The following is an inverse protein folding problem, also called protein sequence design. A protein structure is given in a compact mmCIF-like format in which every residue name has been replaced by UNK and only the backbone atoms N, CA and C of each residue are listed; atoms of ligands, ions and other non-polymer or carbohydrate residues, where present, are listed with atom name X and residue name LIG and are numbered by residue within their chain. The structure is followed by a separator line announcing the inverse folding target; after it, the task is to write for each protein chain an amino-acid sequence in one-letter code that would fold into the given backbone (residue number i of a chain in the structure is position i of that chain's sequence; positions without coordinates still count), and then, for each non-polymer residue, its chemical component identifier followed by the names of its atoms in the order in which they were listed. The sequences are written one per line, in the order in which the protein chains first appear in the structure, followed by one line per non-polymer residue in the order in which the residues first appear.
data_IF_265031452559
#
_entry.id   IF_265031452559
#
_cell.length_a   1.000
_cell.length_b   1.000
_cell.length_c   1.000
_cell.angle_alpha   90.00
_cell.angle_beta   90.00
_cell.angle_gamma   90.00
#
_symmetry.space_group_name_H-M   'P 1'
#
loop_
_entity.id
_entity.type
_entity.pdbx_description
1 polymer ?
#
# COMPACT_ATOMS: atom_id res chain seq x y z
N UNK A 1 -3.34 -30.47 10.57
CA UNK A 1 -3.14 -32.27 10.17
C UNK A 1 -4.55 -32.07 9.76
N UNK A 2 -4.91 -32.33 8.38
CA UNK A 2 -5.67 -32.36 7.62
C UNK A 2 -6.96 -33.50 8.12
N UNK A 3 -7.82 -32.97 7.80
CA UNK A 3 -9.28 -34.03 7.26
C UNK A 3 -10.47 -33.57 7.51
N UNK A 4 -11.07 -32.84 6.38
CA UNK A 4 -12.86 -33.50 6.21
C UNK A 4 -12.73 -33.46 4.79
N UNK A 5 -13.13 -34.88 4.48
CA UNK A 5 -13.77 -34.83 3.05
C UNK A 5 -14.79 -36.23 3.10
N UNK A 6 -16.11 -35.86 3.16
CA UNK A 6 -17.20 -37.01 2.42
C UNK A 6 -17.11 -38.28 2.87
N UNK A 7 -18.66 -37.89 3.32
CA UNK A 7 -19.56 -39.27 3.49
C UNK A 7 -21.09 -39.24 2.77
N UNK A 8 -21.33 -38.67 1.94
CA UNK A 8 -22.33 -39.79 0.82
C UNK A 8 -23.76 -39.79 1.41
N UNK A 9 -24.83 -39.59 0.32
CA UNK A 9 -25.28 -40.40 -0.18
C UNK A 9 -26.60 -41.25 0.60
N UNK A 10 -27.64 -41.21 0.98
CA UNK A 10 -28.67 -41.70 0.76
C UNK A 10 -30.31 -41.01 0.89
N UNK A 11 -30.42 -41.44 -0.33
CA UNK A 11 -32.21 -42.33 -0.38
C UNK A 11 -33.00 -41.59 -1.13
N UNK A 12 -33.38 -42.66 -2.88
CA UNK A 12 -34.29 -42.35 -3.68
C UNK A 12 -35.43 -42.78 -3.18
N UNK A 13 -36.88 -42.21 -3.48
CA UNK A 13 -38.03 -43.26 -4.00
C UNK A 13 -38.65 -42.15 -4.72
N UNK A 14 -39.65 -43.58 -5.28
CA UNK A 14 -40.42 -43.19 -6.85
C UNK A 14 -41.68 -42.72 -6.26
N UNK A 15 -42.84 -42.24 -7.65
CA UNK A 15 -43.97 -41.71 -7.96
C UNK A 15 -44.11 -41.09 -9.16
N UNK A 16 -45.52 -41.07 -9.72
CA UNK A 16 -45.08 -41.51 -11.51
C UNK A 16 -45.37 -40.37 -12.22
N UNK A 17 -44.52 -40.54 -13.49
CA UNK A 17 -44.66 -40.06 -15.25
C UNK A 17 -45.93 -38.95 -15.61
N UNK A 18 -45.66 -37.90 -16.19
CA UNK A 18 -46.52 -37.90 -17.59
C UNK A 18 -47.83 -36.29 -17.23
N UNK A 19 -47.21 -35.28 -17.52
CA UNK A 19 -47.55 -34.58 -18.63
C UNK A 19 -46.41 -32.87 -18.73
N UNK A 20 -46.69 -33.11 -20.29
CA UNK A 20 -45.85 -31.78 -20.71
C UNK A 20 -44.21 -31.52 -21.14
N UNK A 21 -43.75 -32.43 -21.67
CA UNK A 21 -43.64 -32.80 -22.89
C UNK A 21 -44.22 -31.14 -23.69
N UNK A 22 -43.69 -29.98 -23.70
CA UNK A 22 -44.39 -28.71 -24.16
C UNK A 22 -43.41 -27.63 -23.47
N UNK A 23 -42.59 -27.34 -23.16
CA UNK A 23 -41.17 -26.32 -23.03
C UNK A 23 -39.98 -26.38 -23.60
N UNK A 24 -39.70 -27.48 -24.16
CA UNK A 24 -38.60 -27.71 -24.94
C UNK A 24 -38.33 -27.34 -26.08
N UNK A 25 -38.99 -25.43 -26.37
CA UNK A 25 -38.98 -24.27 -27.33
C UNK A 25 -38.47 -22.94 -26.78
N UNK A 26 -38.54 -22.72 -25.51
CA UNK A 26 -38.23 -21.32 -25.44
C UNK A 26 -36.77 -21.15 -25.62
N UNK A 27 -36.73 -20.75 -27.18
CA UNK A 27 -35.10 -19.87 -27.18
C UNK A 27 -33.99 -20.51 -26.93
N UNK A 28 -33.32 -21.38 -27.97
CA UNK A 28 -31.64 -21.74 -27.87
C UNK A 28 -31.04 -20.44 -28.72
N UNK A 29 -32.03 -19.30 -29.36
CA UNK A 29 -31.17 -18.08 -29.95
C UNK A 29 -30.89 -16.80 -29.08
N UNK A 30 -31.28 -16.75 -27.54
CA UNK A 30 -31.14 -15.87 -26.98
C UNK A 30 -30.56 -15.66 -26.34
N UNK A 31 -28.91 -16.10 -26.23
CA UNK A 31 -28.12 -15.81 -24.93
C UNK A 31 -26.45 -16.28 -25.33
N UNK A 32 -26.11 -15.68 -26.59
CA UNK A 32 -24.85 -15.24 -27.50
C UNK A 32 -24.15 -14.51 -26.29
N UNK A 33 -24.56 -13.80 -25.91
CA UNK A 33 -23.35 -12.90 -24.38
C UNK A 33 -24.16 -13.30 -22.67
N UNK A 34 -23.30 -13.99 -21.91
CA UNK A 34 -23.47 -13.86 -21.14
C UNK A 34 -22.52 -13.47 -20.18
N UNK A 35 -23.13 -12.27 -19.25
CA UNK A 35 -22.05 -10.92 -18.74
C UNK A 35 -21.94 -11.87 -16.81
N UNK A 36 -20.62 -12.01 -17.20
CA UNK A 36 -20.23 -12.62 -15.66
C UNK A 36 -19.11 -11.28 -15.12
N UNK A 37 -19.78 -10.47 -14.35
CA UNK A 37 -19.57 -9.43 -14.30
C UNK A 37 -18.80 -9.79 -12.97
N UNK A 38 -19.30 -10.72 -11.86
CA UNK A 38 -19.04 -11.04 -10.55
C UNK A 38 -17.79 -11.84 -10.53
N UNK A 39 -17.36 -12.42 -11.45
CA UNK A 39 -16.00 -13.58 -12.33
C UNK A 39 -14.36 -12.40 -12.17
N UNK A 40 -15.14 -11.00 -12.41
CA UNK A 40 -14.28 -10.33 -13.11
C UNK A 40 -14.62 -8.64 -12.09
N UNK A 41 -15.31 -8.12 -11.57
CA UNK A 41 -15.39 -7.36 -10.67
C UNK A 41 -14.32 -6.66 -9.93
N UNK A 42 -13.38 -7.03 -9.01
CA UNK A 42 -12.19 -6.81 -8.52
C UNK A 42 -11.31 -6.49 -9.57
N UNK A 43 -10.97 -6.96 -10.45
CA UNK A 43 -9.99 -6.67 -11.28
C UNK A 43 -10.18 -5.77 -12.46
N UNK A 44 -11.41 -5.29 -12.98
CA UNK A 44 -12.21 -4.72 -13.73
C UNK A 44 -12.48 -3.80 -13.24
N UNK A 45 -12.78 -3.18 -11.62
CA UNK A 45 -12.41 -2.43 -11.16
C UNK A 45 -11.53 -1.39 -10.62
N UNK A 46 -10.51 -2.00 -10.36
CA UNK A 46 -9.05 -1.55 -10.38
C UNK A 46 -8.34 -1.07 -11.45
N UNK A 47 -8.94 -1.51 -12.75
CA UNK A 47 -8.34 -0.97 -13.98
C UNK A 47 -9.35 -0.19 -14.27
N UNK A 48 -10.41 0.24 -14.21
CA UNK A 48 -11.13 1.44 -14.29
C UNK A 48 -11.00 2.62 -13.27
N UNK A 49 -10.44 2.56 -12.31
CA UNK A 49 -9.51 3.66 -11.19
C UNK A 49 -8.44 3.55 -11.80
N UNK A 50 -7.75 3.14 -12.48
CA UNK A 50 -6.72 3.45 -12.76
C UNK A 50 -6.37 4.27 -14.49
N UNK A 51 -7.61 3.78 -15.06
CA UNK A 51 -8.05 4.08 -15.93
C UNK A 51 -8.28 5.95 -15.74
N UNK A 52 -9.16 5.59 -15.01
CA UNK A 52 -9.47 6.91 -14.27
C UNK A 52 -8.82 8.21 -14.04
N UNK A 53 -7.63 7.70 -13.33
CA UNK A 53 -6.73 8.24 -12.84
C UNK A 53 -5.72 9.17 -13.60
N UNK A 54 -5.32 8.07 -14.70
CA UNK A 54 -4.54 7.91 -15.75
C UNK A 54 -5.01 8.96 -16.72
N UNK A 55 -6.49 8.99 -16.82
CA UNK A 55 -7.15 10.00 -17.72
C UNK A 55 -7.48 11.16 -17.52
N UNK A 56 -7.23 11.43 -15.98
CA UNK A 56 -7.20 12.68 -15.14
C UNK A 56 -6.10 12.97 -15.20
N UNK A 57 -4.83 12.26 -15.09
CA UNK A 57 -3.66 12.88 -15.39
C UNK A 57 -3.21 13.84 -16.46
N UNK A 58 -3.70 13.36 -17.52
CA UNK A 58 -3.76 13.54 -19.01
C UNK A 58 -4.45 15.06 -19.08
N UNK A 59 -5.81 14.49 -18.82
CA UNK A 59 -6.46 15.93 -18.70
C UNK A 59 -5.45 17.21 -18.39
N UNK A 60 -4.99 17.26 -17.33
CA UNK A 60 -4.43 18.35 -16.38
C UNK A 60 -3.53 18.30 -16.83
N UNK A 61 -2.27 17.81 -17.68
CA UNK A 61 -1.50 17.90 -18.42
C UNK A 61 -1.94 18.86 -19.82
N UNK A 62 -2.92 18.68 -20.71
CA UNK A 62 -3.20 19.13 -21.42
C UNK A 62 -3.89 20.52 -21.04
N UNK A 63 -4.04 20.91 -19.52
CA UNK A 63 -4.27 22.31 -18.92
C UNK A 63 -3.44 22.91 -18.90
N UNK A 64 -1.86 23.17 -19.64
CA UNK A 64 -0.93 24.15 -18.91
C UNK A 64 -1.24 24.90 -17.42
N UNK A 65 -2.24 25.07 -17.65
CA UNK A 65 -2.49 26.49 -16.17
C UNK A 65 -2.85 25.87 -14.87
N UNK A 66 -2.95 24.42 -14.83
CA UNK A 66 -3.55 23.92 -13.69
C UNK A 66 -2.56 23.42 -12.48
N UNK A 67 -1.31 22.41 -13.14
CA UNK A 67 -0.16 22.01 -12.83
C UNK A 67 0.56 22.88 -12.05
N UNK A 68 0.40 24.21 -12.58
CA UNK A 68 1.52 25.83 -11.76
C UNK A 68 1.23 25.70 -10.81
N UNK A 69 -0.12 25.50 -10.98
CA UNK A 69 -1.02 26.17 -9.05
C UNK A 69 -0.70 25.14 -8.50
N UNK A 70 -1.57 24.01 -8.77
CA UNK A 70 -1.53 22.99 -7.89
C UNK A 70 -1.29 21.50 -7.88
N UNK A 71 -0.22 21.14 -7.07
CA UNK A 71 0.39 20.02 -7.53
C UNK A 71 -0.91 18.66 -8.32
N UNK A 72 -0.14 17.50 -9.13
CA UNK A 72 -0.82 16.96 -8.98
C UNK A 72 -1.93 15.77 -8.82
N UNK A 73 -1.01 15.68 -7.54
CA UNK A 73 -1.43 14.80 -6.10
C UNK A 73 -2.82 15.28 -5.80
N UNK A 74 -2.94 16.38 -5.44
CA UNK A 74 -3.95 16.93 -4.73
C UNK A 74 -5.46 17.19 -5.68
N UNK A 75 -5.20 17.28 -7.64
CA UNK A 75 -6.28 17.55 -7.78
C UNK A 75 -6.19 16.07 -8.10
N UNK A 76 -5.50 14.79 -7.96
CA UNK A 76 -5.76 13.58 -7.96
C UNK A 76 -6.92 12.91 -6.63
N UNK A 77 -6.76 13.28 -5.77
CA UNK A 77 -7.39 13.28 -4.66
C UNK A 77 -8.93 14.31 -4.77
N UNK A 78 -8.86 15.29 -5.46
CA UNK A 78 -10.27 15.79 -5.18
C UNK A 78 -11.12 15.26 -6.25
N UNK A 79 -10.36 14.90 -7.26
CA UNK A 79 -10.96 13.65 -8.71
C UNK A 79 -11.66 12.23 -7.58
N UNK A 80 -10.75 11.96 -6.54
CA UNK A 80 -11.57 10.78 -5.95
C UNK A 80 -12.24 10.95 -5.31
N UNK A 81 -12.26 12.14 -4.56
CA UNK A 81 -13.26 12.54 -3.62
C UNK A 81 -14.79 12.59 -4.36
N UNK A 82 -14.60 13.51 -5.50
CA UNK A 82 -15.76 14.24 -6.68
C UNK A 82 -16.60 12.23 -6.66
N UNK A 83 -15.79 11.57 -6.87
CA UNK A 83 -15.98 10.05 -7.60
C UNK A 83 -16.73 9.30 -6.53
N UNK A 84 -15.99 9.01 -5.25
CA UNK A 84 -16.47 9.09 -4.60
C UNK A 84 -18.02 9.26 -3.66
N UNK A 85 -18.08 10.88 -3.56
CA UNK A 85 -19.18 11.80 -3.19
C UNK A 85 -20.82 11.44 -4.60
N UNK A 86 -19.92 11.17 -5.48
CA UNK A 86 -21.04 10.27 -6.64
C UNK A 86 -21.72 9.17 -6.37
N UNK A 87 -20.96 8.36 -5.91
CA UNK A 87 -21.01 6.69 -5.51
C UNK A 87 -22.19 6.07 -4.46
N UNK A 88 -21.75 7.60 -3.49
CA UNK A 88 -22.27 7.88 -2.12
C UNK A 88 -23.65 8.03 -2.40
N UNK A 89 -23.74 9.03 -3.41
CA UNK A 89 -24.80 9.79 -3.99
C UNK A 89 -25.84 8.88 -4.30
N UNK A 90 -25.18 8.04 -4.79
CA UNK A 90 -26.06 7.12 -6.09
C UNK A 90 -26.63 6.16 -5.37
N UNK A 91 -26.19 5.70 -4.05
CA UNK A 91 -26.52 4.83 -2.87
C UNK A 91 -26.24 3.49 -3.09
N UNK A 92 -25.34 3.25 -4.26
CA UNK A 92 -24.70 1.96 -4.90
C UNK A 92 -23.70 1.79 -3.17
N UNK A 93 -23.95 0.56 -2.71
CA UNK A 93 -23.31 0.00 -1.56
C UNK A 93 -21.81 -0.72 -2.18
N UNK A 94 -21.77 -0.94 -3.45
CA UNK A 94 -20.25 -1.30 -3.58
C UNK A 94 -19.42 -1.29 -2.61
N UNK A 95 -18.74 -1.73 -2.43
CA UNK A 95 -17.67 -1.12 -0.93
C UNK A 95 -16.59 -0.84 -1.89
N UNK A 96 -15.51 -0.10 -1.60
CA UNK A 96 -14.08 0.45 -2.20
C UNK A 96 -14.22 -0.64 -2.45
N UNK A 97 -13.15 -1.42 -3.96
CA UNK A 97 -13.03 -2.04 -4.40
C UNK A 97 -11.19 -2.58 -4.05
N UNK A 98 -10.62 -1.50 -3.40
CA UNK A 98 -9.29 -1.07 -2.93
C UNK A 98 -9.37 -1.52 -1.03
N UNK A 99 -9.57 -2.59 -1.11
CA UNK A 99 -8.80 -3.26 0.70
C UNK A 99 -7.61 -2.72 0.76
N UNK A 100 -7.15 -2.50 2.18
CA UNK A 100 -5.99 -1.98 2.04
C UNK A 100 -4.66 -3.31 2.18
N UNK A 101 -5.20 -4.42 2.93
CA UNK A 101 -4.25 -5.83 2.29
C UNK A 101 -4.17 -5.87 0.66
N UNK A 102 -4.97 -5.72 -0.49
CA UNK A 102 -4.57 -5.57 -1.64
C UNK A 102 -3.93 -4.41 -2.52
N UNK A 103 -3.98 -3.03 -1.86
CA UNK A 103 -3.13 -2.24 -2.24
C UNK A 103 -1.61 -2.69 -1.77
N UNK A 104 -1.29 -2.54 -0.46
CA UNK A 104 -0.26 -3.47 0.24
C UNK A 104 0.71 -4.69 -0.19
N UNK A 105 -0.42 -5.28 -0.47
CA UNK A 105 0.03 -6.77 -1.45
C UNK A 105 0.53 -6.53 -3.33
N UNK A 106 -0.14 -5.67 -4.05
CA UNK A 106 0.15 -5.73 -5.31
C UNK A 106 0.09 -5.07 -5.82
N UNK A 107 0.18 -3.54 -5.20
CA UNK A 107 -0.01 -2.47 -5.63
C UNK A 107 1.62 -1.63 -5.07
N UNK A 108 1.78 -1.59 -3.88
CA UNK A 108 3.38 -1.49 -3.11
C UNK A 108 4.60 -1.61 -3.36
N UNK A 109 4.61 -3.14 -3.67
CA UNK A 109 6.01 -3.37 -4.31
C UNK A 109 6.11 -3.33 -5.66
N UNK A 110 5.47 -3.15 -6.80
CA UNK A 110 5.94 -2.05 -7.77
C UNK A 110 6.05 -1.18 -7.47
N UNK A 111 5.67 -0.10 -6.92
CA UNK A 111 6.33 1.60 -6.62
C UNK A 111 7.20 1.30 -5.87
N UNK A 112 7.86 0.41 -4.66
CA UNK A 112 8.69 0.90 -4.09
C UNK A 112 10.16 0.14 -5.06
N UNK A 113 9.60 -0.87 -6.09
CA UNK A 113 10.54 -1.22 -6.90
C UNK A 113 10.96 0.05 -7.53
N UNK A 114 10.27 0.33 -8.41
CA UNK A 114 10.26 1.31 -9.43
C UNK A 114 11.09 2.63 -8.53
N UNK A 115 10.64 2.98 -8.03
CA UNK A 115 11.74 4.44 -6.45
C UNK A 115 12.91 4.25 -6.11
N UNK A 116 13.08 2.07 -6.06
CA UNK A 116 14.23 1.81 -5.25
C UNK A 116 15.26 1.65 -6.65
N UNK A 117 14.87 1.33 -7.89
CA UNK A 117 15.20 0.99 -9.22
C UNK A 117 15.73 2.07 -9.90
N UNK A 118 15.24 3.22 -9.83
CA UNK A 118 15.75 4.57 -10.71
C UNK A 118 16.09 5.47 -9.25
N UNK A 119 16.31 5.13 -8.90
CA UNK A 119 17.71 5.75 -7.90
C UNK A 119 18.73 5.83 -8.04
N UNK A 120 19.26 6.93 -8.02
CA UNK A 120 20.98 7.12 -8.31
C UNK A 120 22.01 6.76 -7.17
N UNK A 121 22.53 5.43 -7.07
CA UNK A 121 22.69 4.58 -6.03
C UNK A 121 24.06 5.31 -5.29
N UNK A 122 25.10 6.23 -6.10
CA UNK A 122 25.97 6.93 -5.47
C UNK A 122 25.90 7.72 -4.80
N UNK A 123 25.10 8.50 -5.10
CA UNK A 123 24.73 10.36 -4.35
C UNK A 123 23.59 9.58 -3.01
N UNK A 124 23.16 9.03 -3.09
CA UNK A 124 22.38 8.00 -1.87
C UNK A 124 22.88 7.38 -1.39
N UNK A 125 23.94 6.66 -1.68
CA UNK A 125 24.71 5.78 -0.58
C UNK A 125 26.37 7.63 0.29
N UNK A 126 26.66 8.33 -0.49
CA UNK A 126 27.12 9.36 0.17
C UNK A 126 27.01 10.15 1.06
N UNK A 127 25.56 10.23 0.85
CA UNK A 127 24.51 10.87 2.31
C UNK A 127 23.98 10.04 2.70
N UNK A 128 24.23 9.10 3.25
CA UNK A 128 23.06 7.86 3.91
C UNK A 128 23.02 7.97 5.12
N UNK A 129 23.61 8.68 6.05
CA UNK A 129 23.86 9.29 6.89
C UNK A 129 22.69 10.52 7.56
N UNK A 130 22.88 11.52 6.63
CA UNK A 130 21.85 12.79 6.99
C UNK A 130 20.96 12.06 6.00
N UNK A 131 20.38 11.40 5.35
CA UNK A 131 19.16 10.66 4.82
C UNK A 131 18.46 9.54 6.11
N UNK A 132 19.03 9.05 6.74
CA UNK A 132 18.55 8.50 7.81
C UNK A 132 18.74 8.99 9.09
N UNK A 133 19.37 10.03 9.46
CA UNK A 133 19.10 10.89 10.31
C UNK A 133 17.50 12.10 10.30
N UNK A 134 17.61 12.45 8.99
CA UNK A 134 16.01 12.66 8.77
C UNK A 134 14.77 11.74 8.52
N UNK A 135 14.66 10.38 7.99
CA UNK A 135 14.26 9.59 7.87
C UNK A 135 13.81 9.17 9.30
N UNK A 136 14.90 8.86 9.71
CA UNK A 136 14.44 8.25 11.26
C UNK A 136 14.03 9.08 12.40
N UNK A 137 14.94 10.05 13.10
CA UNK A 137 15.02 11.14 14.20
C UNK A 137 13.84 11.76 13.40
N UNK A 138 13.94 12.12 12.57
CA UNK A 138 13.06 13.16 11.46
C UNK A 138 11.34 13.24 11.76
N UNK A 139 11.17 11.45 11.35
CA UNK A 139 9.93 11.20 11.51
C UNK A 139 9.68 10.66 13.01
N UNK A 140 10.28 10.31 13.64
CA UNK A 140 10.06 9.77 15.36
C UNK A 140 9.87 11.11 15.76
N UNK A 141 10.02 12.47 15.82
CA UNK A 141 10.01 13.49 15.93
C UNK A 141 8.50 14.00 15.82
N UNK A 142 8.62 14.26 14.50
CA UNK A 142 7.19 14.32 13.78
C UNK A 142 6.37 13.37 14.17
N UNK A 143 6.06 12.24 14.40
CA UNK A 143 5.25 11.34 14.93
C UNK A 143 4.60 11.71 16.17
N UNK A 144 5.76 11.99 17.30
CA UNK A 144 5.70 12.07 18.49
C UNK A 144 5.27 13.55 18.82
N UNK A 145 5.97 14.10 18.27
CA UNK A 145 5.12 15.81 18.66
C UNK A 145 3.97 15.81 17.96
N UNK A 146 3.35 15.41 16.52
CA UNK A 146 1.72 15.38 16.47
C UNK A 146 1.06 14.77 17.50
N UNK A 147 1.71 13.35 17.90
CA UNK A 147 1.15 12.79 19.16
C UNK A 147 0.67 13.41 20.34
N UNK A 148 1.95 14.03 20.81
CA UNK A 148 1.86 14.76 22.02
C UNK A 148 0.77 16.14 21.65
N UNK A 149 1.05 16.50 20.37
CA UNK A 149 0.36 17.92 20.35
C UNK A 149 -1.40 17.68 20.31
N UNK A 150 -1.66 16.97 19.69
CA UNK A 150 -2.95 16.64 19.50
C UNK A 150 -3.67 15.60 21.08
N UNK A 151 -2.89 15.40 21.88
CA UNK A 151 -2.80 14.94 23.20
C UNK A 151 -3.60 16.07 23.83
N UNK A 152 -2.23 17.24 23.70
CA UNK A 152 -2.68 18.34 24.45
C UNK A 152 -3.10 19.54 23.94
N UNK A 153 -4.47 19.33 22.86
CA UNK A 153 -5.42 19.63 22.24
C UNK A 153 -6.55 18.98 23.17
N UNK A 154 -6.98 17.58 23.04
CA UNK A 154 -7.79 16.51 23.71
C UNK A 154 -8.21 16.77 25.13
N UNK A 155 -6.67 17.35 26.09
CA UNK A 155 -6.96 18.03 27.16
C UNK A 155 -8.08 19.05 27.55
N UNK A 156 -7.76 20.00 26.73
CA UNK A 156 -8.71 21.15 26.06
C UNK A 156 -10.33 21.14 26.82
N UNK A 157 -10.80 21.12 27.79
CA UNK A 157 -12.40 20.92 28.05
C UNK A 157 -13.24 21.43 26.99
N UNK A 158 -12.64 22.33 26.16
CA UNK A 158 -13.67 22.72 25.29
C UNK A 158 -13.91 22.20 24.13
N UNK A 159 -13.21 21.27 24.04
CA UNK A 159 -13.17 20.34 22.81
C UNK A 159 -14.07 18.87 23.44
N UNK A 160 -14.26 18.34 24.31
CA UNK A 160 -15.43 17.20 24.66
C UNK A 160 -14.34 16.13 24.13
N UNK A 161 -12.68 16.38 24.06
CA UNK A 161 -12.29 15.06 23.51
C UNK A 161 -11.65 14.06 24.95
N UNK A 162 -11.84 14.53 25.90
CA UNK A 162 -11.09 13.66 26.53
C UNK A 162 -10.78 12.30 27.07
N UNK A 163 -11.71 11.44 26.21
CA UNK A 163 -11.96 9.70 26.21
C UNK A 163 -10.96 9.65 24.86
N UNK A 164 -10.13 10.60 24.33
CA UNK A 164 -8.91 10.06 23.41
C UNK A 164 -7.54 9.64 24.14
N UNK A 165 -7.34 8.87 23.69
CA UNK A 165 -6.54 8.03 24.86
C UNK A 165 -4.43 8.88 24.74
N UNK A 166 -4.01 8.89 24.65
CA UNK A 166 -2.58 9.22 24.31
C UNK A 166 -2.29 8.20 23.33
N UNK A 167 -1.98 7.13 23.65
CA UNK A 167 -1.86 5.63 22.63
C UNK A 167 -2.45 6.00 21.09
N UNK A 168 -3.82 6.78 21.20
CA UNK A 168 -4.41 6.88 19.80
C UNK A 168 -4.02 8.10 19.39
N UNK A 169 -3.63 9.22 19.84
CA UNK A 169 -3.17 10.11 19.47
C UNK A 169 -1.87 9.88 18.59
N UNK A 170 -1.08 9.21 19.32
CA UNK A 170 0.46 8.57 19.02
C UNK A 170 0.34 7.35 17.86
N UNK A 171 -0.87 6.47 17.87
CA UNK A 171 -1.15 5.91 16.88
C UNK A 171 -1.62 6.41 15.68
N UNK A 172 -1.98 7.94 15.68
CA UNK A 172 -2.68 8.66 14.69
C UNK A 172 -1.55 9.56 14.15
N UNK A 173 -0.27 9.84 15.06
CA UNK A 173 0.39 10.53 14.93
C UNK A 173 1.47 10.07 13.80
N UNK A 174 1.59 8.93 14.21
CA UNK A 174 2.53 7.86 13.39
C UNK A 174 2.45 7.10 12.14
N UNK A 175 0.69 7.70 12.10
CA UNK A 175 0.12 7.27 10.43
C UNK A 175 0.72 8.52 9.63
N UNK A 176 0.33 9.45 10.40
CA UNK A 176 0.75 10.89 9.04
C UNK A 176 1.96 11.42 9.03
N UNK A 177 2.84 10.76 9.91
CA UNK A 177 4.04 11.21 9.53
C UNK A 177 5.14 11.12 8.58
N UNK A 178 4.78 9.79 8.15
CA UNK A 178 5.06 9.55 6.60
C UNK A 178 4.62 10.84 5.52
N UNK A 179 5.55 11.71 5.31
CA UNK A 179 5.12 12.48 4.26
C UNK A 179 5.62 12.18 2.83
N UNK A 180 4.49 11.81 2.25
CA UNK A 180 5.13 11.35 0.40
C UNK A 180 5.79 12.65 -0.36
N UNK A 181 7.14 12.54 -1.23
CA UNK A 181 8.01 13.58 -1.57
C UNK A 181 7.45 14.02 -2.87
N UNK A 182 6.34 13.29 -3.66
CA UNK A 182 6.06 13.66 -5.22
C UNK A 182 5.89 14.95 -4.99
N UNK A 183 5.17 15.23 -4.64
CA UNK A 183 4.40 17.01 -4.86
C UNK A 183 5.43 17.61 -4.72
N UNK A 184 6.12 18.03 -3.60
CA UNK A 184 7.58 18.39 -3.51
C UNK A 184 8.80 17.68 -4.69
N UNK A 185 8.95 17.13 -5.23
CA UNK A 185 9.68 16.15 -5.83
C UNK A 185 9.58 16.91 -7.05
N UNK A 186 8.71 16.96 -7.63
CA UNK A 186 7.70 17.70 -8.73
C UNK A 186 7.87 19.06 -8.93
N UNK A 187 8.11 20.03 -7.65
CA UNK A 187 8.44 21.08 -7.96
C UNK A 187 9.99 21.94 -8.00
N UNK A 188 10.62 21.02 -7.43
CA UNK A 188 11.93 20.31 -7.37
C UNK A 188 12.66 20.57 -8.73
N UNK A 189 11.92 19.58 -9.46
CA UNK A 189 12.27 19.45 -11.08
C UNK A 189 12.36 20.99 -11.52
N UNK A 190 11.30 21.28 -11.69
CA UNK A 190 10.99 22.89 -12.68
C UNK A 190 11.36 23.81 -12.05
N UNK A 191 12.04 23.82 -11.04
CA UNK A 191 13.69 24.87 -10.19
C UNK A 191 14.30 24.68 -10.48
N UNK A 192 14.83 23.44 -11.03
CA UNK A 192 16.16 22.91 -11.10
C UNK A 192 16.67 22.73 -9.82
N UNK A 193 16.26 22.29 -8.93
CA UNK A 193 17.12 22.08 -7.67
C UNK A 193 18.16 21.73 -7.83
N UNK A 194 19.23 21.54 -7.07
CA UNK A 194 20.29 20.70 -6.31
C UNK A 194 19.87 19.16 -6.63
N UNK A 195 20.78 18.60 -7.26
CA UNK A 195 20.19 16.99 -7.23
C UNK A 195 20.71 16.40 -6.06
N UNK A 196 21.46 17.21 -5.37
CA UNK A 196 22.10 16.43 -3.50
C UNK A 196 20.96 16.96 -2.87
N UNK A 197 20.12 17.67 -3.02
CA UNK A 197 18.84 17.97 -2.03
C UNK A 197 17.96 17.02 -2.75
N UNK A 198 17.44 16.82 -3.74
CA UNK A 198 16.72 15.84 -4.22
C UNK A 198 16.79 14.48 -3.55
N UNK A 199 18.15 13.87 -3.93
CA UNK A 199 18.31 12.83 -3.46
C UNK A 199 18.38 12.89 -1.94
N UNK A 200 18.62 13.61 -0.83
CA UNK A 200 17.99 13.63 0.35
C UNK A 200 16.82 13.66 0.57
N UNK A 201 16.19 14.41 0.03
CA UNK A 201 14.43 14.56 0.28
C UNK A 201 13.84 12.92 0.04
N UNK A 202 13.90 12.74 -1.54
CA UNK A 202 13.56 11.36 -1.78
C UNK A 202 14.16 10.37 -1.09
N UNK A 203 15.28 10.20 -0.29
CA UNK A 203 15.73 9.23 0.14
C UNK A 203 15.28 9.07 1.19
N UNK A 204 14.63 10.43 2.14
CA UNK A 204 14.00 10.60 3.01
C UNK A 204 12.69 9.98 3.47
N UNK A 205 12.31 10.24 2.21
CA UNK A 205 10.83 9.77 1.87
C UNK A 205 10.23 8.71 1.81
N UNK A 206 11.60 7.95 1.23
CA UNK A 206 11.35 6.43 1.16
C UNK A 206 11.61 5.32 2.54
N UNK A 207 12.56 6.27 3.48
CA UNK A 207 13.06 5.89 4.45
C UNK A 207 11.86 6.01 5.40
N UNK A 208 11.17 6.72 5.15
CA UNK A 208 10.65 7.13 6.38
C UNK A 208 9.08 6.67 6.48
N UNK A 209 8.61 6.03 5.48
CA UNK A 209 7.62 5.02 5.15
C UNK A 209 7.51 3.75 5.91
N UNK A 210 9.08 3.16 5.98
CA UNK A 210 9.29 2.16 7.02
C UNK A 210 9.38 2.40 8.38
N UNK A 211 9.63 4.03 8.93
CA UNK A 211 9.80 3.96 9.89
C UNK A 211 8.55 4.65 10.50
N UNK A 212 7.37 5.03 9.66
CA UNK A 212 5.77 4.89 9.96
C UNK A 212 5.15 3.42 10.14
N UNK A 213 5.57 2.52 10.43
CA UNK A 213 5.56 1.21 10.33
C UNK A 213 5.54 1.12 12.21
N UNK A 214 5.99 2.23 12.80
CA UNK A 214 5.61 2.42 14.19
C UNK A 214 3.81 2.46 13.89
N UNK A 215 3.44 2.91 13.76
CA UNK A 215 1.42 2.90 13.16
C UNK A 215 1.49 1.58 14.26
N UNK A 216 1.83 0.23 13.63
CA UNK A 216 1.73 -1.04 13.53
C UNK A 216 2.02 -1.33 15.19
N UNK A 217 3.20 -0.91 15.30
CA UNK A 217 3.24 -1.07 17.14
C UNK A 217 2.38 -0.14 17.76
N UNK A 218 1.42 0.77 17.32
CA UNK A 218 0.94 1.76 18.34
C UNK A 218 -0.43 0.75 18.66
N UNK A 219 -1.04 0.24 17.68
CA UNK A 219 -1.71 -0.39 17.30
C UNK A 219 -1.90 -1.72 17.71
N UNK A 220 -0.72 -1.96 17.84
CA UNK A 220 -0.50 -4.07 18.49
C UNK A 220 -1.18 -3.52 20.18
N UNK A 221 0.06 -2.24 20.66
CA UNK A 221 -0.35 -1.61 22.35
C UNK A 221 -1.69 -1.74 22.53
N UNK A 222 -2.66 -0.75 21.61
CA UNK A 222 -4.16 -0.47 21.73
C UNK A 222 -4.80 -1.61 22.07
N UNK A 223 -4.71 -2.80 21.48
CA UNK A 223 -5.60 -3.99 21.42
C UNK A 223 -5.20 -5.13 22.42
N UNK A 224 -3.95 -4.38 23.32
CA UNK A 224 -3.69 -5.19 24.67
C UNK A 224 -4.51 -4.89 25.97
N UNK A 225 -4.94 -4.96 26.32
CA UNK A 225 -5.93 -5.06 28.15
C UNK A 225 -4.95 -4.25 28.92
N UNK A 226 -3.46 -4.52 28.72
CA UNK A 226 -2.80 -3.67 30.42
C UNK A 226 -1.43 -3.69 29.30
N UNK A 227 -0.85 -2.24 29.66
CA UNK A 227 0.54 -2.44 28.96
C UNK A 227 1.76 -2.48 30.19
N UNK A 228 2.74 -3.55 30.41
CA UNK A 228 3.14 -3.62 31.24
C UNK A 228 4.60 -2.94 30.86
N UNK A 229 5.56 -2.16 31.68
CA UNK A 229 7.30 -1.67 31.09
C UNK A 229 7.36 -2.94 30.23
N UNK A 230 7.94 -4.13 30.37
CA UNK A 230 8.61 -5.17 29.73
C UNK A 230 8.11 -5.37 28.45
N UNK A 231 6.51 -5.19 27.68
CA UNK A 231 5.97 -5.13 26.88
C UNK A 231 6.47 -3.65 26.17
N UNK A 232 6.59 -2.76 26.72
CA UNK A 232 7.21 -1.42 25.81
C UNK A 232 8.81 -1.69 25.58
N UNK A 233 9.31 -2.37 26.27
CA UNK A 233 10.87 -3.09 26.24
C UNK A 233 11.14 -4.12 25.08
N UNK A 234 9.85 -5.15 24.92
CA UNK A 234 9.49 -5.88 23.93
C UNK A 234 9.57 -5.66 22.64
N UNK A 235 8.45 -4.26 22.68
CA UNK A 235 7.92 -3.43 21.69
C UNK A 235 9.18 -3.12 20.47
N UNK A 236 9.85 -2.30 21.49
CA UNK A 236 10.90 -1.79 21.09
C UNK A 236 11.86 -2.32 20.43
N UNK A 237 12.02 -3.46 21.13
CA UNK A 237 13.00 -4.62 20.61
C UNK A 237 12.61 -5.06 19.07
N UNK A 238 11.15 -5.32 19.23
CA UNK A 238 10.69 -5.94 18.32
C UNK A 238 11.03 -4.72 16.70
N UNK A 239 10.19 -3.71 17.02
CA UNK A 239 10.36 -2.45 16.18
C UNK A 239 12.07 -2.43 15.49
N UNK A 240 13.03 -2.75 15.89
CA UNK A 240 14.28 -2.77 15.09
C UNK A 240 14.49 -4.40 14.90
N UNK A 241 13.94 -5.26 15.00
CA UNK A 241 14.10 -6.31 14.37
C UNK A 241 13.19 -6.44 13.20
N UNK A 242 11.94 -5.66 13.26
CA UNK A 242 11.56 -6.11 12.03
C UNK A 242 12.27 -5.09 10.81
N UNK A 243 12.70 -3.66 11.36
CA UNK A 243 13.61 -3.03 10.38
C UNK A 243 14.92 -3.72 9.74
N UNK A 244 15.77 -4.13 10.66
CA UNK A 244 17.00 -5.08 10.33
C UNK A 244 16.41 -6.44 9.88
N UNK A 245 15.51 -7.16 10.05
CA UNK A 245 15.73 -8.50 9.26
C UNK A 245 14.56 -8.02 7.85
N UNK A 246 14.05 -6.38 7.69
CA UNK A 246 13.52 -6.14 6.26
C UNK A 246 15.06 -5.97 5.50
N UNK A 247 16.02 -5.34 5.67
CA UNK A 247 17.48 -5.54 5.32
C UNK A 247 17.85 -6.45 4.89
N UNK A 248 17.71 -7.44 5.81
CA UNK A 248 18.83 -8.85 5.69
C UNK A 248 17.75 -9.47 4.66
N UNK A 249 16.31 -9.74 4.52
CA UNK A 249 15.47 -10.12 3.16
C UNK A 249 15.87 -9.28 2.05
N UNK A 250 16.16 -8.23 2.07
CA UNK A 250 16.38 -7.07 0.78
C UNK A 250 17.66 -7.82 0.18
N UNK A 251 19.03 -7.50 0.93
CA UNK A 251 20.29 -8.19 0.74
C UNK A 251 20.19 -9.80 0.22
N UNK A 252 19.15 -10.67 1.19
CA UNK A 252 19.67 -11.69 0.42
C UNK A 252 19.11 -12.24 -0.87
N UNK A 253 17.60 -11.48 -0.94
CA UNK A 253 17.16 -11.81 -2.97
C UNK A 253 18.05 -10.33 -3.56
N UNK A 254 18.65 -9.27 -3.66
CA UNK A 254 19.43 -8.51 -3.75
C UNK A 254 20.58 -9.44 -4.42
N UNK A 255 21.28 -10.19 -3.21
CA UNK A 255 22.03 -10.91 -4.35
C UNK A 255 21.76 -12.30 -4.72
N UNK A 256 20.71 -12.58 -4.70
CA UNK A 256 20.37 -13.88 -5.40
C UNK A 256 19.54 -13.19 -6.59
N UNK A 257 19.08 -12.10 -7.38
CA UNK A 257 18.81 -11.63 -8.15
C UNK A 257 20.09 -10.83 -9.03
N UNK A 258 21.17 -10.09 -7.90
CA UNK A 258 22.56 -10.41 -8.77
C UNK A 258 22.98 -11.39 -9.54
N UNK A 259 22.84 -12.97 -8.92
CA UNK A 259 23.41 -13.82 -9.67
C UNK A 259 22.76 -14.29 -10.39
N UNK A 260 21.52 -14.63 -10.30
CA UNK A 260 20.98 -14.68 -11.17
C UNK A 260 20.70 -14.15 -13.01
N UNK A 261 21.00 -12.51 -12.44
CA UNK A 261 21.44 -12.09 -13.81
C UNK A 261 22.39 -11.94 -14.14
N UNK A 262 23.32 -12.76 -13.62
CA UNK A 262 24.71 -12.96 -14.36
C UNK A 262 24.51 -14.18 -15.31
N UNK A 263 23.63 -14.51 -15.22
CA UNK A 263 23.74 -15.80 -16.20
C UNK A 263 22.77 -15.48 -17.09
N UNK A 264 21.64 -14.77 -17.25
CA UNK A 264 20.85 -14.79 -17.48
C UNK A 264 20.82 -13.53 -18.57
N UNK A 265 22.15 -12.87 -19.08
CA UNK A 265 22.89 -11.97 -20.11
C UNK A 265 22.37 -11.68 -21.62
N UNK A 266 21.95 -12.70 -22.20
CA UNK A 266 21.47 -13.51 -23.28
C UNK A 266 20.05 -12.78 -23.74
N UNK A 267 19.40 -12.91 -22.66
CA UNK A 267 18.20 -12.12 -22.57
C UNK A 267 17.52 -11.35 -21.75
N UNK A 268 17.66 -9.87 -22.55
CA UNK A 268 17.29 -8.66 -21.57
C UNK A 268 15.41 -8.77 -20.88
N UNK A 269 14.86 -9.50 -21.90
CA UNK A 269 13.21 -9.76 -21.67
C UNK A 269 12.92 -10.22 -19.91
N UNK A 270 14.05 -11.56 -19.88
CA UNK A 270 13.90 -12.44 -18.48
C UNK A 270 14.77 -12.09 -17.52
N UNK A 271 15.91 -10.99 -17.88
CA UNK A 271 16.61 -10.17 -16.59
C UNK A 271 15.38 -9.50 -16.11
N UNK A 272 14.73 -8.24 -16.46
CA UNK A 272 13.51 -7.98 -16.26
C UNK A 272 12.63 -8.20 -15.58
N UNK A 273 12.27 -9.44 -16.14
CA UNK A 273 11.43 -10.45 -15.15
C UNK A 273 11.55 -10.85 -14.00
N UNK A 274 13.43 -11.28 -13.53
CA UNK A 274 13.77 -11.33 -12.53
C UNK A 274 14.13 -10.77 -11.23
N UNK A 275 14.39 -9.38 -12.12
CA UNK A 275 14.29 -7.46 -11.21
C UNK A 275 12.86 -8.10 -10.69
N UNK A 276 11.54 -7.77 -10.90
CA UNK A 276 10.14 -8.01 -10.66
C UNK A 276 10.57 -9.04 -9.97
N UNK A 277 10.35 -10.07 -10.14
CA UNK A 277 10.32 -11.58 -9.34
C UNK A 277 10.89 -11.30 -7.96
N UNK A 278 11.99 -11.00 -7.72
CA UNK A 278 12.71 -10.93 -6.93
C UNK A 278 12.13 -10.13 -5.88
N UNK A 279 12.40 -8.81 -6.50
CA UNK A 279 12.08 -7.61 -5.48
C UNK A 279 10.42 -8.10 -4.77
N UNK A 280 9.02 -8.67 -5.30
CA UNK A 280 7.97 -9.34 -5.00
C UNK A 280 8.59 -10.06 -4.27
N UNK A 281 9.14 -11.51 -4.48
CA UNK A 281 9.66 -12.04 -3.83
C UNK A 281 9.91 -11.54 -2.27
N UNK A 282 10.87 -11.14 -2.29
CA UNK A 282 11.46 -10.00 -1.05
C UNK A 282 10.54 -9.55 0.10
N UNK A 283 9.52 -8.92 -1.03
CA UNK A 283 8.61 -8.05 0.14
C UNK A 283 7.67 -8.87 0.70
N UNK A 284 7.22 -9.97 -0.05
CA UNK A 284 6.34 -10.83 0.45
C UNK A 284 7.41 -11.84 1.45
N UNK A 285 8.34 -12.15 1.01
CA UNK A 285 9.03 -13.00 2.65
C UNK A 285 9.52 -11.92 3.82
N UNK A 286 9.46 -10.65 3.28
CA UNK A 286 9.65 -9.98 4.77
C UNK A 286 7.79 -10.00 5.63
N UNK A 287 6.63 -9.50 4.56
CA UNK A 287 5.54 -9.79 5.08
C UNK A 287 5.28 -11.05 5.67
N UNK A 288 5.38 -12.18 5.14
CA UNK A 288 5.16 -13.29 5.96
C UNK A 288 5.68 -13.67 7.05
N UNK A 289 6.91 -13.46 7.46
CA UNK A 289 8.03 -13.09 8.85
C UNK A 289 7.63 -11.90 9.42
N UNK A 290 6.35 -11.09 9.12
CA UNK A 290 6.26 -10.21 9.84
C UNK A 290 7.31 -9.04 9.73
N UNK A 291 8.35 -8.75 9.50
CA UNK A 291 9.76 -7.70 9.00
C UNK A 291 8.67 -6.73 7.58
N UNK A 292 9.52 -6.16 7.80
CA UNK A 292 9.63 -4.69 6.73
C UNK A 292 9.12 -5.00 5.47
N UNK A 293 8.56 -5.13 5.22
CA UNK A 293 8.32 -5.15 3.50
C UNK A 293 8.94 -4.24 2.26
N UNK A 294 8.81 -3.04 2.83
CA UNK A 294 9.24 -2.06 2.41
C UNK A 294 10.59 -1.74 2.51
N UNK A 295 11.16 -1.95 3.41
CA UNK A 295 12.91 -2.47 3.66
C UNK A 295 13.28 -3.54 2.90
N UNK A 296 12.17 -4.19 2.63
CA UNK A 296 12.97 -5.17 1.81
C UNK A 296 13.11 -5.69 0.74
#
# INVERSE_FOLDING_TARGET
MLHYWDQTAKNSSWGPKRTQENASMVSAHTLLFSLDYQHVQIPLEITLWIMLASLAKIGFHLYNKLPAVVPESCLLIFVGLIMGGLIYSLNDKSPPVINSDIFFLYLLSPIVLDAGYFMPSWPFFENIGTILSYAVVGTMWNAFGIGLFLYGICQVKYFKLQDVSLLHNFWFGSLIAAVGPVAVLSVFEEIHVNGKLHILVFGESLLNDAVTMLYKLFKSFSEMPSIKPLDILAGIGKYFLVGIGGIFTGLLFGMVATFTTHFTKTSWVIELLFIFLYSYLSYLTAEMFHLSGIVA
#
